data_IF_699591549807
#
_entry.id   IF_699591549807
#
_cell.length_a   1.000
_cell.length_b   1.000
_cell.length_c   1.000
_cell.angle_alpha   90.00
_cell.angle_beta   90.00
_cell.angle_gamma   90.00
#
_symmetry.space_group_name_H-M   'P 1'
#
loop_
_entity.id
_entity.type
_entity.pdbx_description
1 polymer ?
#
# COMPACT_ATOMS: atom_id res chain seq x y z
N UNK A 1 -1.11 -3.51 8.48
CA UNK A 1 0.34 -2.91 9.35
C UNK A 1 0.52 -3.97 10.37
N UNK A 2 -0.39 -4.15 11.94
CA UNK A 2 0.27 -4.87 12.81
C UNK A 2 0.53 -6.21 12.63
N UNK A 3 -0.34 -7.09 11.52
CA UNK A 3 0.43 -8.14 10.71
C UNK A 3 1.74 -8.33 10.59
N UNK A 4 1.96 -7.41 9.86
CA UNK A 4 3.32 -7.31 9.53
C UNK A 4 4.45 -6.63 10.56
N UNK A 5 4.45 -6.29 11.80
CA UNK A 5 5.10 -5.70 12.62
C UNK A 5 5.19 -6.83 13.73
N UNK A 6 4.01 -7.99 13.49
CA UNK A 6 3.95 -9.21 14.41
C UNK A 6 5.28 -10.26 14.04
N UNK A 7 5.81 -10.22 12.30
CA UNK A 7 7.01 -10.53 12.33
C UNK A 7 8.78 -10.32 13.80
N UNK A 8 8.77 -9.38 14.22
CA UNK A 8 9.37 -9.25 15.04
C UNK A 8 9.89 -10.14 15.63
N UNK A 9 9.12 -10.87 16.18
CA UNK A 9 9.01 -12.10 17.16
C UNK A 9 10.44 -13.09 16.85
N UNK A 10 9.99 -13.59 15.00
CA UNK A 10 11.09 -14.54 14.52
C UNK A 10 12.14 -13.70 14.12
N UNK A 11 12.40 -12.61 14.54
CA UNK A 11 13.48 -11.55 14.00
C UNK A 11 14.99 -11.83 14.59
N UNK A 12 16.02 -12.41 14.70
CA UNK A 12 17.45 -12.54 15.46
C UNK A 12 18.32 -11.45 14.87
N UNK A 13 19.15 -10.97 15.12
CA UNK A 13 20.62 -10.26 14.97
C UNK A 13 20.62 -10.52 13.04
N UNK A 14 21.40 -12.11 13.22
CA UNK A 14 22.08 -12.10 12.12
C UNK A 14 20.94 -12.14 10.99
N UNK A 15 19.62 -11.91 11.01
CA UNK A 15 18.20 -11.83 9.80
C UNK A 15 18.65 -10.17 9.73
N UNK A 16 18.65 -9.34 10.49
CA UNK A 16 19.07 -8.26 10.32
C UNK A 16 19.98 -7.47 9.42
N UNK A 17 21.31 -8.39 9.30
CA UNK A 17 22.30 -8.01 8.61
C UNK A 17 22.56 -8.84 7.16
N UNK A 18 21.13 -9.80 6.89
CA UNK A 18 21.57 -10.95 5.66
C UNK A 18 20.03 -11.11 6.11
N UNK A 19 19.16 -11.20 5.58
CA UNK A 19 17.70 -11.50 5.31
C UNK A 19 18.02 -13.12 4.44
N UNK A 20 17.32 -14.09 5.23
CA UNK A 20 17.87 -15.43 4.95
C UNK A 20 16.40 -15.15 3.62
N UNK A 21 17.21 -16.23 2.71
CA UNK A 21 16.82 -17.25 1.29
C UNK A 21 15.79 -18.15 2.13
N UNK A 22 14.51 -17.73 2.32
CA UNK A 22 13.45 -18.79 2.60
C UNK A 22 13.92 -19.80 3.34
N UNK A 23 14.40 -19.96 4.23
CA UNK A 23 14.42 -21.28 5.06
C UNK A 23 13.29 -21.30 5.56
N UNK A 24 12.48 -22.38 5.35
CA UNK A 24 10.96 -23.12 5.65
C UNK A 24 9.68 -22.15 5.64
N UNK A 25 9.38 -20.90 5.52
CA UNK A 25 7.82 -20.53 5.94
C UNK A 25 8.39 -19.16 6.74
N UNK A 26 9.62 -18.55 7.69
CA UNK A 26 9.69 -16.98 7.75
C UNK A 26 9.63 -15.78 7.07
N UNK A 27 8.28 -15.32 6.73
CA UNK A 27 8.06 -14.56 5.80
C UNK A 27 8.61 -13.26 7.04
N UNK A 28 9.50 -12.62 6.44
CA UNK A 28 10.06 -11.35 7.23
C UNK A 28 10.13 -10.00 6.13
N UNK A 29 9.81 -10.10 5.02
CA UNK A 29 9.56 -9.28 3.59
C UNK A 29 9.00 -8.35 4.16
N UNK A 30 7.88 -8.30 4.39
CA UNK A 30 6.95 -7.12 5.02
C UNK A 30 7.68 -6.05 5.92
N UNK A 31 8.53 -6.86 6.93
CA UNK A 31 8.96 -6.06 8.03
C UNK A 31 10.30 -5.48 7.89
N UNK A 32 10.79 -6.23 7.06
CA UNK A 32 12.15 -5.38 6.47
C UNK A 32 11.62 -4.34 5.36
N UNK A 33 10.90 -4.36 4.92
CA UNK A 33 10.17 -3.06 3.51
C UNK A 33 10.18 -1.83 4.69
N UNK A 34 9.21 -2.48 6.13
CA UNK A 34 8.88 -1.05 6.85
C UNK A 34 10.09 -0.42 7.48
N UNK A 35 11.04 -1.43 8.60
CA UNK A 35 11.94 -1.37 8.74
C UNK A 35 13.25 -0.70 7.92
N UNK A 36 13.04 -0.60 6.68
CA UNK A 36 14.50 -0.53 6.10
C UNK A 36 14.82 0.92 5.91
N UNK A 37 16.41 1.27 6.25
CA UNK A 37 16.93 2.80 6.53
C UNK A 37 16.98 3.06 4.96
N UNK A 38 16.32 2.66 3.63
CA UNK A 38 16.71 3.17 2.62
C UNK A 38 14.96 3.62 1.95
N UNK A 39 14.20 3.40 2.75
CA UNK A 39 13.07 3.53 2.32
C UNK A 39 12.88 4.75 2.71
N UNK A 40 12.22 5.91 2.10
CA UNK A 40 11.89 7.45 2.63
C UNK A 40 10.40 7.79 2.55
N UNK A 41 9.59 6.95 1.67
CA UNK A 41 8.63 7.22 1.03
C UNK A 41 7.39 6.02 1.21
N UNK A 42 6.32 5.95 1.47
CA UNK A 42 4.99 5.15 1.80
C UNK A 42 3.73 5.60 1.72
N UNK A 43 3.17 4.72 0.21
CA UNK A 43 1.91 5.04 -0.50
C UNK A 43 1.28 3.88 -0.17
N UNK A 44 0.05 4.30 0.76
CA UNK A 44 -0.97 2.93 0.83
C UNK A 44 -2.47 3.42 0.21
N UNK A 45 -2.90 2.05 -0.06
CA UNK A 45 -4.87 1.90 -0.64
C UNK A 45 -5.09 0.77 -0.47
N UNK A 46 -6.05 1.03 -0.22
CA UNK A 46 -7.17 -0.23 0.08
C UNK A 46 -8.40 -0.29 -0.82
N UNK A 47 -8.84 -1.59 -0.85
CA UNK A 47 -9.61 -2.27 -1.76
C UNK A 47 -10.58 -3.01 -0.72
N UNK A 48 -12.17 -3.07 -1.09
CA UNK A 48 -13.25 -3.37 -0.40
C UNK A 48 -13.89 -3.90 -1.19
N UNK A 49 -14.39 -5.35 -1.04
CA UNK A 49 -14.93 -6.37 -1.66
C UNK A 49 -16.58 -6.72 -0.61
N UNK A 50 -17.57 -7.32 -1.11
CA UNK A 50 -18.55 -7.79 0.18
C UNK A 50 -17.83 -8.60 0.81
N UNK A 51 -16.96 -9.79 0.62
CA UNK A 51 -16.18 -10.68 1.40
C UNK A 51 -14.63 -10.33 2.07
N UNK A 52 -14.18 -9.68 1.25
CA UNK A 52 -12.74 -9.21 1.31
C UNK A 52 -12.39 -7.42 1.53
N UNK A 53 -11.07 -7.29 2.56
CA UNK A 53 -11.03 -5.80 2.37
C UNK A 53 -9.27 -6.11 1.88
N UNK A 54 -8.84 -5.60 0.55
CA UNK A 54 -7.46 -5.25 0.26
C UNK A 54 -6.52 -4.46 0.87
N UNK A 55 -5.53 -4.53 1.38
CA UNK A 55 -4.47 -2.95 1.85
C UNK A 55 -3.57 -3.58 1.17
N UNK A 56 -2.57 -2.73 0.79
CA UNK A 56 -1.54 -2.56 -0.37
C UNK A 56 -0.30 -1.57 0.43
N UNK A 57 0.60 -1.12 0.80
CA UNK A 57 1.82 -0.41 1.01
C UNK A 57 2.32 -0.76 -0.38
N UNK A 58 3.06 0.49 -0.87
CA UNK A 58 4.26 0.50 -1.79
C UNK A 58 5.18 1.92 -1.12
N UNK A 59 6.42 0.86 -0.93
CA UNK A 59 7.80 1.77 -0.33
C UNK A 59 8.87 2.14 -1.68
N UNK A 60 9.35 3.36 -1.62
CA UNK A 60 10.42 3.79 -2.12
C UNK A 60 11.06 4.89 -1.75
N UNK A 61 12.53 4.77 -1.98
CA UNK A 61 13.20 3.87 -3.01
C UNK A 61 12.52 2.32 -2.51
N UNK A 62 13.08 1.28 -3.41
CA UNK A 62 12.67 -0.26 -2.78
C UNK A 62 13.58 -0.45 -1.79
N UNK A 63 12.89 -1.37 -0.73
CA UNK A 63 13.45 -1.57 0.65
C UNK A 63 14.37 -2.68 0.20
N UNK A 64 15.25 -3.65 1.28
CA UNK A 64 16.50 -4.32 1.17
C UNK A 64 16.06 -5.77 -0.13
N UNK A 65 16.72 -6.11 -0.65
CA UNK A 65 17.31 -7.51 -1.12
C UNK A 65 17.30 -8.61 -0.20
N UNK A 66 17.21 -9.94 -0.67
CA UNK A 66 17.28 -10.87 -0.02
C UNK A 66 18.65 -11.05 0.12
N UNK A 67 19.44 -11.07 1.10
CA UNK A 67 20.98 -11.43 1.71
C UNK A 67 21.41 -9.73 2.08
N UNK A 68 20.61 -8.55 2.10
CA UNK A 68 20.82 -7.47 2.14
C UNK A 68 20.77 -7.30 3.56
N UNK A 69 21.51 -6.00 4.41
CA UNK A 69 20.71 -5.57 5.47
C UNK A 69 19.48 -5.11 5.63
N UNK A 70 18.65 -4.95 6.50
CA UNK A 70 17.70 -4.16 6.42
C UNK A 70 17.96 -2.62 6.95
N UNK A 71 19.06 -2.36 7.97
CA UNK A 71 19.61 -1.00 8.48
C UNK A 71 21.13 -1.08 8.59
N UNK A 72 22.01 -0.03 8.47
CA UNK A 72 22.76 0.04 8.88
C UNK A 72 22.87 0.10 10.06
N UNK A 73 23.92 -0.95 10.79
CA UNK A 73 24.84 -1.00 12.25
C UNK A 73 25.27 -0.21 12.63
N UNK A 74 24.65 1.24 13.34
CA UNK A 74 26.11 2.18 14.21
C UNK A 74 25.65 3.03 15.18
N UNK A 75 26.01 4.46 15.67
CA UNK A 75 25.45 5.03 16.30
C UNK A 75 23.77 5.70 15.67
N UNK A 76 23.28 6.37 16.63
CA UNK A 76 21.43 6.60 16.04
C UNK A 76 22.62 8.27 15.40
N UNK A 77 21.72 8.06 14.24
CA UNK A 77 21.87 9.08 13.38
C UNK A 77 23.36 9.42 12.58
N UNK A 78 23.98 8.21 12.76
CA UNK A 78 25.85 8.47 11.95
C UNK A 78 25.83 8.62 10.51
N UNK A 79 25.16 7.94 9.96
CA UNK A 79 24.71 8.01 8.87
C UNK A 79 23.47 8.34 7.88
N UNK A 80 23.06 9.67 8.46
CA UNK A 80 21.61 9.66 8.42
C UNK A 80 21.93 10.12 6.32
N UNK A 81 21.11 10.08 5.26
CA UNK A 81 21.21 10.69 4.14
C UNK A 81 21.55 11.86 3.91
N UNK A 82 21.99 12.36 2.91
CA UNK A 82 22.51 13.55 2.38
C UNK A 82 20.88 14.33 2.22
N UNK A 83 20.57 15.51 2.47
CA UNK A 83 19.39 16.66 3.12
C UNK A 83 18.54 16.42 4.01
N UNK A 84 19.13 15.19 4.89
CA UNK A 84 18.16 14.84 5.84
C UNK A 84 19.55 15.17 7.08
N UNK A 85 18.66 15.68 8.26
CA UNK A 85 19.04 15.75 9.80
C UNK A 85 18.84 14.66 10.73
N UNK A 86 19.53 14.48 11.99
CA UNK A 86 18.46 13.54 12.67
C UNK A 86 17.58 14.39 13.60
N UNK A 87 16.77 13.65 13.92
CA UNK A 87 15.81 14.34 14.98
C UNK A 87 15.75 14.25 15.99
N UNK A 88 15.98 15.12 17.00
CA UNK A 88 16.18 15.03 18.27
C UNK A 88 15.21 15.29 19.20
N UNK A 89 13.78 15.35 18.52
CA UNK A 89 12.21 15.28 19.24
C UNK A 89 11.62 14.38 18.95
N UNK A 90 10.71 13.85 20.17
CA UNK A 90 9.73 12.98 20.56
C UNK A 90 8.22 12.95 19.53
N UNK A 91 8.33 11.91 19.09
CA UNK A 91 8.80 10.17 19.27
C UNK A 91 9.44 10.03 18.33
N UNK A 92 10.38 10.42 17.92
CA UNK A 92 11.12 10.01 16.81
C UNK A 92 12.50 10.51 16.95
N UNK A 93 13.01 10.68 18.00
CA UNK A 93 14.43 11.08 18.34
C UNK A 93 15.69 10.42 18.00
N UNK A 94 15.66 9.15 17.27
CA UNK A 94 16.36 8.61 16.72
C UNK A 94 15.90 8.50 15.14
N UNK A 95 15.47 8.95 14.45
CA UNK A 95 15.48 8.60 13.03
C UNK A 95 15.70 10.08 12.24
N UNK A 96 16.10 9.69 10.88
CA UNK A 96 16.74 11.07 10.32
C UNK A 96 15.35 11.34 9.66
N UNK A 97 14.97 12.79 10.05
CA UNK A 97 14.51 14.05 9.14
C UNK A 97 14.87 14.82 8.26
N UNK A 98 14.08 15.45 6.94
CA UNK A 98 14.40 16.10 6.01
C UNK A 98 15.30 17.55 6.56
N UNK A 99 15.82 17.95 6.13
CA UNK A 99 16.91 18.90 6.49
C UNK A 99 16.01 20.11 6.45
N UNK A 100 16.35 20.99 6.63
CA UNK A 100 16.01 22.48 6.89
C UNK A 100 16.74 23.17 5.26
N UNK A 101 17.61 22.40 4.59
CA UNK A 101 18.39 23.10 3.45
C UNK A 101 17.48 23.31 2.33
N UNK A 102 16.71 24.61 2.41
CA UNK A 102 16.13 24.47 1.13
C UNK A 102 15.55 25.30 1.21
N UNK A 103 14.38 25.63 2.43
CA UNK A 103 12.86 26.32 2.83
C UNK A 103 13.10 27.68 2.84
N UNK A 104 14.41 28.44 3.01
CA UNK A 104 15.30 29.60 3.26
C UNK A 104 15.67 29.94 2.03
N UNK A 105 15.59 30.18 1.08
CA UNK A 105 16.54 30.94 0.10
C UNK A 105 15.50 30.68 -0.75
N UNK A 106 14.59 32.06 -0.42
CA UNK A 106 13.95 32.45 -1.85
C UNK A 106 14.76 33.00 -3.08
N UNK A 107 14.93 32.10 -4.08
CA UNK A 107 16.48 32.26 -4.97
C UNK A 107 15.52 33.83 -5.30
N UNK A 108 16.04 34.83 -5.02
CA UNK A 108 16.12 36.47 -5.54
C UNK A 108 17.20 35.80 -7.10
N UNK A 109 16.20 35.19 -8.14
CA UNK A 109 16.96 35.59 -9.16
C UNK A 109 17.78 36.52 -9.55
N UNK A 110 18.77 37.24 -8.90
CA UNK A 110 19.51 38.48 -9.46
C UNK A 110 20.30 37.61 -11.04
N UNK A 111 19.59 37.70 -12.16
CA UNK A 111 20.42 37.17 -13.29
C UNK A 111 21.78 38.14 -12.88
N UNK A 112 22.88 37.82 -12.84
CA UNK A 112 24.29 37.93 -13.48
C UNK A 112 24.63 37.48 -13.80
N UNK A 113 24.77 37.49 -15.87
CA UNK A 113 25.85 36.99 -16.46
C UNK A 113 27.10 36.81 -16.25
N UNK A 114 27.30 35.74 -15.38
CA UNK A 114 28.80 35.29 -15.91
C UNK A 114 29.16 34.15 -15.02
N UNK A 115 29.73 33.08 -15.94
CA UNK A 115 31.21 31.72 -15.23
C UNK A 115 30.21 30.56 -14.73
N UNK A 116 30.24 30.10 -15.63
CA UNK A 116 30.56 28.33 -15.45
C UNK A 116 30.46 27.91 -14.09
N UNK A 117 29.58 26.86 -13.74
CA UNK A 117 29.62 25.96 -12.74
C UNK A 117 28.90 24.58 -13.35
N UNK A 118 29.77 23.84 -12.66
CA UNK A 118 29.73 21.89 -12.78
C UNK A 118 28.09 21.36 -12.91
N UNK A 119 28.57 20.38 -14.16
CA UNK A 119 27.17 19.57 -13.58
C UNK A 119 26.86 18.83 -12.52
N UNK A 120 25.63 19.18 -11.53
CA UNK A 120 25.28 18.45 -10.68
C UNK A 120 24.06 18.66 -11.00
N UNK A 121 23.93 16.69 -11.39
CA UNK A 121 22.69 15.84 -12.09
C UNK A 121 21.21 16.24 -10.80
N UNK A 122 21.11 17.34 -10.73
CA UNK A 122 20.06 17.20 -9.90
C UNK A 122 18.56 16.46 -9.82
N UNK A 123 18.82 15.33 -9.10
CA UNK A 123 17.55 14.43 -8.88
C UNK A 123 16.16 15.27 -9.04
N UNK A 124 15.29 15.41 -10.19
CA UNK A 124 14.09 16.17 -10.44
C UNK A 124 13.13 15.47 -9.62
N UNK A 125 12.92 15.87 -8.86
CA UNK A 125 11.60 15.38 -7.94
C UNK A 125 10.07 15.32 -9.20
N UNK A 126 9.65 14.56 -9.47
CA UNK A 126 8.48 14.70 -10.51
C UNK A 126 7.58 15.39 -9.86
N UNK A 127 7.06 16.80 -10.29
CA UNK A 127 5.93 17.43 -10.14
C UNK A 127 4.78 16.52 -10.09
N UNK A 128 4.32 16.71 -8.95
CA UNK A 128 2.85 16.15 -9.25
C UNK A 128 1.66 16.75 -10.11
N UNK A 129 1.70 16.39 -11.17
CA UNK A 129 0.52 16.89 -12.06
C UNK A 129 -0.47 16.44 -11.56
N UNK A 130 -1.34 16.73 -10.71
CA UNK A 130 -2.34 16.54 -10.42
C UNK A 130 -3.66 17.38 -11.49
N UNK A 131 -3.34 16.45 -12.29
CA UNK A 131 -4.51 16.02 -13.48
C UNK A 131 -5.33 15.14 -13.40
N UNK A 132 -6.69 15.31 -12.59
CA UNK A 132 -7.73 14.62 -13.04
C UNK A 132 -7.83 13.26 -13.75
N UNK A 133 -7.96 12.15 -12.99
CA UNK A 133 -8.58 10.56 -13.30
C UNK A 133 -9.76 10.84 -12.98
N UNK A 134 -10.49 11.92 -13.43
CA UNK A 134 -11.99 11.32 -13.25
C UNK A 134 -12.28 10.64 -14.72
N UNK A 135 -11.90 8.93 -14.57
CA UNK A 135 -12.31 7.62 -15.54
C UNK A 135 -14.02 7.47 -14.46
N UNK A 136 -14.53 7.61 -15.12
CA UNK A 136 -16.15 6.64 -15.06
C UNK A 136 -16.00 5.50 -14.92
N UNK A 137 -16.34 4.93 -13.92
CA UNK A 137 -16.32 3.57 -13.87
C UNK A 137 -18.02 3.31 -14.68
N UNK A 138 -18.02 3.08 -15.77
CA UNK A 138 -19.06 2.13 -15.94
C UNK A 138 -19.10 0.86 -15.59
N UNK A 139 -19.62 0.78 -14.85
CA UNK A 139 -19.66 -0.66 -14.08
C UNK A 139 -20.57 -1.32 -15.01
N UNK A 140 -19.84 -2.68 -15.39
CA UNK A 140 -20.14 -3.55 -16.66
C UNK A 140 -20.82 -4.88 -15.66
N UNK A 141 -21.91 -4.44 -15.91
CA UNK A 141 -23.30 -4.95 -15.30
C UNK A 141 -22.88 -6.66 -15.90
N UNK A 142 -22.44 -7.67 -15.15
CA UNK A 142 -21.90 -8.86 -15.51
C UNK A 142 -23.57 -9.54 -16.28
N UNK A 143 -23.29 -9.53 -17.64
CA UNK A 143 -25.06 -10.41 -18.00
C UNK A 143 -24.99 -11.73 -17.30
N UNK A 144 -24.29 -12.41 -16.58
CA UNK A 144 -24.58 -13.77 -16.27
C UNK A 144 -25.23 -13.68 -14.96
N UNK A 145 -24.76 -12.95 -14.04
CA UNK A 145 -25.95 -12.17 -12.86
C UNK A 145 -26.90 -11.85 -13.05
N UNK A 146 -27.21 -11.12 -13.75
CA UNK A 146 -28.40 -11.34 -14.08
C UNK A 146 -29.40 -12.33 -14.71
N UNK A 147 -28.52 -13.11 -15.69
CA UNK A 147 -29.75 -14.02 -15.86
C UNK A 147 -30.11 -15.44 -14.59
N UNK A 148 -28.88 -15.21 -13.83
CA UNK A 148 -28.99 -15.97 -12.86
C UNK A 148 -30.16 -15.51 -11.87
N UNK A 149 -30.00 -13.94 -11.65
CA UNK A 149 -31.37 -13.37 -10.91
C UNK A 149 -33.00 -13.95 -11.33
N UNK A 150 -32.72 -13.95 -12.52
CA UNK A 150 -33.76 -14.12 -13.37
C UNK A 150 -34.58 -16.06 -13.81
N UNK A 151 -33.46 -16.47 -13.21
CA UNK A 151 -33.85 -18.10 -13.12
C UNK A 151 -34.28 -18.37 -11.53
N UNK A 152 -33.73 -18.09 -10.41
CA UNK A 152 -34.03 -18.05 -9.60
C UNK A 152 -35.68 -17.22 -8.61
N UNK A 153 -35.45 -16.35 -9.51
CA UNK A 153 -37.04 -15.56 -9.29
C UNK A 153 -38.30 -16.41 -10.08
N UNK A 154 -37.89 -17.11 -11.20
CA UNK A 154 -38.71 -17.72 -12.08
C UNK A 154 -39.08 -19.03 -11.22
N UNK A 155 -37.71 -19.85 -10.49
CA UNK A 155 -38.26 -21.04 -9.32
C UNK A 155 -38.84 -21.26 -8.50
N UNK A 156 -38.96 -19.74 -7.77
CA UNK A 156 -39.37 -19.54 -6.69
C UNK A 156 -40.83 -19.48 -7.07
N UNK A 157 -41.44 -18.05 -7.91
CA UNK A 157 -42.75 -18.16 -8.76
C UNK A 157 -43.65 -19.46 -9.00
N UNK A 158 -42.81 -20.72 -9.70
CA UNK A 158 -43.42 -21.71 -9.77
C UNK A 158 -43.79 -22.68 -8.61
N UNK A 159 -42.87 -22.37 -7.21
CA UNK A 159 -43.18 -23.61 -6.89
C UNK A 159 -44.29 -22.62 -5.80
N UNK A 160 -44.18 -21.35 -5.57
CA UNK A 160 -45.98 -20.64 -5.06
C UNK A 160 -46.78 -20.85 -5.57
N UNK A 161 -46.67 -21.07 -7.02
CA UNK A 161 -48.04 -21.00 -7.75
C UNK A 161 -48.30 -22.66 -7.71
N UNK A 162 -47.68 -23.88 -7.77
CA UNK A 162 -47.58 -25.05 -7.60
C UNK A 162 -48.72 -25.60 -6.44
N UNK A 163 -47.71 -24.61 -5.23
CA UNK A 163 -48.84 -24.64 -3.72
C UNK A 163 -50.02 -23.85 -3.71
N UNK A 164 -49.85 -23.36 -4.38
CA UNK A 164 -51.69 -22.40 -4.43
C UNK A 164 -52.43 -23.34 -5.15
N UNK A 165 -52.05 -24.00 -6.37
CA UNK A 165 -52.93 -24.59 -6.92
C UNK A 165 -53.15 -25.97 -6.42
N UNK A 166 -52.32 -26.62 -5.67
CA UNK A 166 -52.46 -28.02 -5.11
C UNK A 166 -53.16 -27.73 -3.65
N UNK A 167 -53.53 -26.14 -3.10
CA UNK A 167 -54.59 -26.00 -1.89
C UNK A 167 -55.82 -26.06 -2.26
N UNK A 168 -56.16 -25.48 -3.97
CA UNK A 168 -57.26 -25.24 -4.31
C UNK A 168 -58.00 -26.35 -4.20
N UNK A 169 -57.06 -27.38 -4.98
CA UNK A 169 -57.55 -29.01 -5.51
C UNK A 169 -57.79 -29.36 -4.44
N UNK A 170 -57.29 -29.24 -3.27
CA UNK A 170 -57.54 -30.45 -2.37
C UNK A 170 -58.95 -29.59 -1.07
N UNK A 171 -58.75 -28.50 -1.71
CA UNK A 171 -59.91 -27.60 -1.03
C UNK A 171 -61.52 -28.08 -1.70
N UNK A 172 -61.16 -28.25 -2.93
CA UNK A 172 -62.66 -28.80 -3.97
C UNK A 172 -62.61 -29.89 -3.54
N UNK A 173 -61.64 -30.98 -3.55
CA UNK A 173 -61.98 -32.42 -3.52
C UNK A 173 -62.60 -32.33 -1.67
N UNK A 174 -61.90 -31.87 -0.66
CA UNK A 174 -62.64 -32.15 0.44
C UNK A 174 -64.28 -31.72 0.60
N UNK A 175 -64.84 -31.23 -0.34
CA UNK A 175 -66.07 -30.49 -0.08
C UNK A 175 -67.16 -31.49 -1.07
#
# INVERSE_FOLDING_TARGET
MSLWLAEIEVINERAIQNIPRNEAGTRIDNFAQVLSDRVLYVGCSWSRSVDWMLFVCTFAPRGPYLEEPIYKIGPICSSCPYGFACNYREPYEKLCKPGTMGLTKKVTLQSNNNSRASNLQELEFPKRSDEESKKDSKEKKNPILLAIIIFMGFSIFICIFLSIVFLIIHYLLNW
#
